data_IF_300775571597
#
_entry.id   IF_300775571597
#
_cell.length_a   1.000
_cell.length_b   1.000
_cell.length_c   1.000
_cell.angle_alpha   90.00
_cell.angle_beta   90.00
_cell.angle_gamma   90.00
#
_symmetry.space_group_name_H-M   'P 1'
#
loop_
_entity.id
_entity.type
_entity.pdbx_description
1 polymer ?
#
# COMPACT_ATOMS: atom_id res chain seq x y z
N UNK A 1 -8.96 35.76 25.67
CA UNK A 1 -9.47 34.40 24.49
C UNK A 1 -9.94 34.86 23.58
N UNK A 2 -9.34 34.74 21.64
CA UNK A 2 -10.06 35.29 20.48
C UNK A 2 -11.38 35.13 20.50
N UNK A 3 -12.43 36.31 20.27
CA UNK A 3 -13.86 35.87 20.08
C UNK A 3 -13.99 34.92 18.87
N UNK A 4 -14.88 33.72 19.12
CA UNK A 4 -15.61 33.05 18.12
C UNK A 4 -16.22 33.76 17.33
N UNK A 5 -15.91 33.75 15.91
CA UNK A 5 -16.78 34.25 15.17
C UNK A 5 -17.41 33.01 14.64
N UNK A 6 -19.19 33.67 14.73
CA UNK A 6 -20.17 32.51 14.96
C UNK A 6 -20.30 32.00 13.23
N UNK A 7 -20.67 30.54 13.74
CA UNK A 7 -20.61 29.58 12.62
C UNK A 7 -19.16 28.89 12.24
N UNK A 8 -18.36 28.97 12.86
CA UNK A 8 -16.96 28.25 13.17
C UNK A 8 -17.29 27.05 13.01
N UNK A 9 -16.62 26.52 12.15
CA UNK A 9 -16.12 24.57 12.19
C UNK A 9 -15.28 24.26 13.10
N UNK A 10 -15.25 23.61 14.01
CA UNK A 10 -14.34 22.88 15.17
C UNK A 10 -13.07 22.65 14.68
N UNK A 11 -12.72 22.01 13.57
CA UNK A 11 -11.35 21.63 12.90
C UNK A 11 -10.72 22.80 12.48
N UNK A 12 -11.34 24.09 12.31
CA UNK A 12 -10.43 25.50 11.76
C UNK A 12 -10.80 25.83 12.91
N UNK A 13 -11.35 25.97 14.06
CA UNK A 13 -11.30 26.52 15.31
C UNK A 13 -10.29 26.31 16.04
N UNK A 14 -10.01 24.94 16.53
CA UNK A 14 -8.50 24.30 16.82
C UNK A 14 -7.14 24.59 16.46
N UNK A 15 -7.05 25.02 15.31
CA UNK A 15 -6.05 24.76 14.38
C UNK A 15 -5.39 26.31 14.22
N UNK A 16 -6.34 27.29 14.51
CA UNK A 16 -6.82 28.64 14.27
C UNK A 16 -5.89 28.87 15.85
N UNK A 17 -6.45 28.58 17.07
CA UNK A 17 -5.86 28.43 18.31
C UNK A 17 -4.69 27.99 18.56
N UNK A 18 -3.81 26.99 17.62
CA UNK A 18 -2.96 26.52 17.93
C UNK A 18 -2.99 25.16 18.55
N UNK A 19 -4.34 24.43 19.02
CA UNK A 19 -4.39 23.36 19.51
C UNK A 19 -4.00 22.34 18.59
N UNK A 20 -4.56 22.36 17.01
CA UNK A 20 -3.63 21.62 16.80
C UNK A 20 -3.09 21.81 15.43
N UNK A 21 -1.73 20.84 14.77
CA UNK A 21 -0.90 21.47 13.89
C UNK A 21 -1.50 21.42 12.62
N UNK A 22 -2.56 21.04 12.36
CA UNK A 22 -3.41 20.89 11.18
C UNK A 22 -5.06 21.00 11.53
N UNK A 23 -5.78 20.86 9.95
CA UNK A 23 -6.73 20.28 9.78
C UNK A 23 -7.48 19.09 9.84
N UNK A 24 -6.54 18.16 9.89
CA UNK A 24 -6.55 16.78 10.26
C UNK A 24 -6.23 15.87 11.15
N UNK A 25 -5.23 16.69 12.17
CA UNK A 25 -5.37 16.66 13.44
C UNK A 25 -6.55 17.34 14.31
N UNK A 26 -7.00 17.69 13.83
CA UNK A 26 -8.28 18.30 14.81
C UNK A 26 -9.01 17.88 14.72
N UNK A 27 -9.22 17.30 13.30
CA UNK A 27 -9.74 15.96 12.93
C UNK A 27 -10.26 14.89 13.90
N UNK A 28 -8.90 14.23 13.65
CA UNK A 28 -8.63 13.17 14.92
C UNK A 28 -8.63 13.26 16.44
N UNK A 29 -8.31 14.59 16.86
CA UNK A 29 -8.57 14.79 17.87
C UNK A 29 -9.81 15.08 18.41
N UNK A 30 -11.11 15.72 17.34
CA UNK A 30 -12.57 15.40 17.55
C UNK A 30 -13.19 14.31 17.59
N UNK A 31 -12.18 13.40 16.54
CA UNK A 31 -12.74 11.64 16.43
C UNK A 31 -12.19 10.66 17.52
N UNK A 32 -11.84 10.57 18.27
CA UNK A 32 -10.86 10.29 19.36
C UNK A 32 -11.81 11.03 20.62
N UNK A 33 -12.53 12.11 20.73
CA UNK A 33 -13.59 12.65 21.75
C UNK A 33 -12.28 13.34 22.80
N UNK A 34 -11.34 13.69 22.15
CA UNK A 34 -10.60 14.64 22.56
C UNK A 34 -11.07 16.17 23.29
N UNK A 35 -12.20 16.23 21.98
CA UNK A 35 -12.60 17.91 21.98
C UNK A 35 -14.06 17.72 22.53
N UNK A 36 -14.48 19.02 23.92
CA UNK A 36 -16.00 18.68 24.20
C UNK A 36 -16.23 20.00 23.54
N UNK A 37 -17.13 20.48 23.61
CA UNK A 37 -17.97 21.70 23.22
C UNK A 37 -18.98 21.93 24.53
N UNK A 38 -19.21 22.61 25.45
CA UNK A 38 -20.10 23.07 26.34
C UNK A 38 -20.32 21.19 27.13
N UNK A 39 -19.11 20.73 27.51
CA UNK A 39 -19.11 19.68 28.52
C UNK A 39 -19.59 18.50 27.50
N UNK A 40 -20.14 18.17 26.90
CA UNK A 40 -20.59 17.43 25.73
C UNK A 40 -19.52 16.89 24.37
N UNK A 41 -19.17 15.77 23.79
CA UNK A 41 -18.66 15.16 22.74
C UNK A 41 -19.52 16.05 21.49
N UNK A 42 -18.29 16.21 20.91
CA UNK A 42 -18.96 16.93 19.53
C UNK A 42 -18.89 16.45 18.16
N UNK A 43 -20.14 16.92 18.04
CA UNK A 43 -20.72 15.96 16.14
C UNK A 43 -19.50 16.11 15.01
N UNK A 44 -19.89 15.32 14.39
CA UNK A 44 -18.61 15.96 13.23
C UNK A 44 -19.89 16.59 12.23
N UNK A 45 -19.38 17.87 12.33
CA UNK A 45 -20.11 18.68 11.29
C UNK A 45 -21.05 19.89 12.08
N UNK A 46 -21.10 20.13 13.28
CA UNK A 46 -21.20 21.23 14.21
C UNK A 46 -20.71 22.57 14.18
N UNK A 47 -21.02 23.57 14.37
CA UNK A 47 -20.03 24.56 14.23
C UNK A 47 -20.49 25.27 15.80
N UNK A 48 -19.37 25.95 15.96
CA UNK A 48 -19.23 26.72 17.49
C UNK A 48 -19.52 27.68 16.92
N UNK A 49 -19.74 28.18 18.30
CA UNK A 49 -20.50 29.92 17.99
C UNK A 49 -19.92 30.56 19.24
N UNK A 50 -20.16 31.98 19.50
CA UNK A 50 -20.09 33.34 20.23
C UNK A 50 -20.24 32.46 22.16
N UNK A 51 -20.14 31.87 22.38
CA UNK A 51 -20.33 31.89 23.84
C UNK A 51 -20.10 30.45 23.82
N UNK A 52 -19.94 29.42 23.33
CA UNK A 52 -19.72 27.78 23.57
C UNK A 52 -18.26 27.70 24.08
N UNK A 53 -17.85 26.73 25.37
CA UNK A 53 -17.11 26.54 25.93
C UNK A 53 -16.54 25.21 25.06
N UNK A 54 -15.20 25.60 24.31
CA UNK A 54 -14.31 24.39 23.77
C UNK A 54 -13.38 23.84 24.87
N UNK A 55 -13.28 22.43 25.18
CA UNK A 55 -12.52 21.96 26.28
C UNK A 55 -11.91 21.01 24.99
N UNK A 56 -10.46 21.05 25.45
CA UNK A 56 -9.37 20.14 24.67
C UNK A 56 -9.30 19.01 26.57
N UNK A 57 -10.21 17.99 26.24
CA UNK A 57 -9.59 16.92 27.28
C UNK A 57 -8.12 16.34 26.91
N UNK A 58 -7.47 15.86 27.42
CA UNK A 58 -6.20 15.40 27.42
C UNK A 58 -6.36 14.20 27.00
N UNK A 59 -6.05 13.74 25.50
CA UNK A 59 -6.33 13.08 24.77
C UNK A 59 -6.15 11.89 25.07
N UNK A 60 -7.69 10.81 24.76
CA UNK A 60 -7.38 9.46 25.33
C UNK A 60 -5.87 8.81 24.90
N UNK A 61 -5.31 7.94 25.79
CA UNK A 61 -4.25 7.31 25.40
C UNK A 61 -4.08 7.01 23.59
N UNK A 62 -3.77 7.12 23.23
CA UNK A 62 -3.38 7.09 20.95
C UNK A 62 -3.88 5.70 21.57
N UNK A 63 -4.57 4.87 21.19
CA UNK A 63 -4.63 3.50 20.45
C UNK A 63 -3.59 2.96 19.77
N UNK A 64 -3.01 2.35 20.80
CA UNK A 64 -1.73 1.62 20.56
C UNK A 64 -1.93 -0.02 20.23
N UNK A 65 -1.19 -0.28 18.85
CA UNK A 65 -1.22 -1.36 18.80
C UNK A 65 -0.84 -2.10 20.00
N UNK A 66 -2.21 -3.42 19.96
CA UNK A 66 -1.64 -4.27 20.82
C UNK A 66 -0.86 -5.53 20.97
N UNK A 67 -0.10 -6.01 21.37
CA UNK A 67 1.15 -6.49 21.29
C UNK A 67 0.39 -8.38 21.02
N UNK A 68 0.90 -9.33 20.37
CA UNK A 68 0.23 -10.34 20.14
C UNK A 68 1.43 -11.20 19.45
N UNK A 69 2.28 -11.99 21.11
CA UNK A 69 3.36 -13.16 21.27
C UNK A 69 2.62 -14.53 20.51
N UNK A 70 1.07 -14.57 20.21
CA UNK A 70 1.13 -16.07 20.22
C UNK A 70 1.39 -16.22 18.47
N UNK A 71 1.43 -15.19 17.14
CA UNK A 71 1.59 -14.59 16.35
C UNK A 71 2.97 -14.42 16.03
N UNK A 72 3.56 -15.69 15.10
CA UNK A 72 5.02 -15.34 14.54
C UNK A 72 5.09 -14.89 13.27
N UNK A 73 6.28 -13.98 12.73
CA UNK A 73 6.59 -13.26 11.55
C UNK A 73 8.12 -13.80 11.58
N UNK A 74 8.59 -14.29 10.49
CA UNK A 74 10.06 -14.17 10.27
C UNK A 74 10.42 -12.73 10.37
N UNK A 75 11.30 -13.16 10.83
CA UNK A 75 12.64 -11.38 10.43
C UNK A 75 13.54 -11.99 9.38
N UNK A 76 13.58 -11.07 8.41
CA UNK A 76 14.56 -11.55 7.00
C UNK A 76 16.15 -10.80 7.44
N UNK A 77 15.91 -9.59 7.96
CA UNK A 77 16.54 -8.17 7.92
C UNK A 77 16.35 -7.60 9.14
N UNK A 78 17.78 -7.24 9.94
CA UNK A 78 17.81 -6.40 10.98
C UNK A 78 18.89 -5.23 11.00
N UNK A 79 18.31 -4.39 11.55
CA UNK A 79 19.33 -3.59 12.18
C UNK A 79 18.58 -2.84 13.42
N UNK A 80 20.01 -1.50 13.76
CA UNK A 80 19.16 -0.73 14.74
C UNK A 80 18.43 0.45 14.12
N UNK A 81 17.93 0.71 12.86
CA UNK A 81 17.02 1.46 12.18
C UNK A 81 15.75 0.57 11.52
N UNK A 82 15.82 -0.34 10.79
CA UNK A 82 14.79 -0.85 10.07
C UNK A 82 14.79 -2.96 10.44
N UNK A 83 13.35 -3.01 10.39
CA UNK A 83 12.93 -4.46 10.06
C UNK A 83 13.00 -5.13 8.74
N UNK A 84 12.94 -5.75 8.10
CA UNK A 84 12.19 -6.52 7.27
C UNK A 84 11.67 -7.76 7.63
N UNK A 85 10.60 -7.96 7.39
CA UNK A 85 9.90 -9.41 8.10
C UNK A 85 9.32 -9.55 6.94
N UNK A 86 9.14 -11.46 7.12
CA UNK A 86 8.03 -11.85 6.25
C UNK A 86 6.67 -12.19 6.54
N UNK A 87 5.79 -11.23 5.64
CA UNK A 87 4.31 -11.37 5.85
C UNK A 87 4.12 -12.22 5.37
N UNK A 88 2.98 -13.31 6.30
CA UNK A 88 2.44 -14.81 5.13
C UNK A 88 1.40 -13.70 4.68
N UNK A 89 0.99 -14.29 3.29
CA UNK A 89 -0.31 -14.49 2.94
C UNK A 89 -2.08 -14.11 3.83
N UNK A 90 -2.48 -13.66 3.91
CA UNK A 90 -3.99 -13.22 4.29
C UNK A 90 -4.15 -12.94 5.67
N UNK A 91 -2.92 -12.39 6.05
CA UNK A 91 -2.42 -11.77 7.39
C UNK A 91 -2.39 -9.97 7.06
N UNK A 92 -3.69 -9.06 7.54
CA UNK A 92 -3.03 -7.98 7.75
C UNK A 92 -1.84 -7.35 7.87
N UNK A 93 -1.32 -5.93 7.42
CA UNK A 93 -0.32 -5.49 7.55
C UNK A 93 -0.03 -4.87 9.27
N UNK A 94 -1.34 -4.48 9.41
CA UNK A 94 -1.39 -3.61 10.81
C UNK A 94 -3.05 -3.60 11.09
N UNK A 95 -3.60 -3.22 12.58
CA UNK A 95 -4.45 -3.44 13.04
C UNK A 95 -5.32 -2.27 12.73
N UNK A 96 -7.13 -1.87 11.76
CA UNK A 96 -7.91 -0.82 12.02
C UNK A 96 -8.56 -0.73 12.88
N UNK A 97 -8.04 -1.59 14.30
CA UNK A 97 -9.05 -1.04 15.41
C UNK A 97 -8.16 -1.57 16.23
N UNK A 98 -8.37 -0.93 17.76
CA UNK A 98 -7.25 -1.05 18.92
C UNK A 98 -7.65 -2.41 19.30
N UNK A 99 -8.60 -3.32 19.05
CA UNK A 99 -9.11 -4.56 19.71
C UNK A 99 -8.57 -5.54 18.64
N UNK A 100 -8.33 -5.28 17.35
CA UNK A 100 -7.76 -6.11 16.63
C UNK A 100 -6.02 -6.66 16.87
N UNK A 101 -6.23 -7.54 16.75
CA UNK A 101 -4.55 -8.90 17.63
C UNK A 101 -4.15 -9.36 16.37
N UNK A 102 -4.69 -10.07 15.17
CA UNK A 102 -3.97 -11.22 14.33
C UNK A 102 -3.47 -10.16 13.08
N UNK A 103 -2.68 -8.98 13.37
CA UNK A 103 -1.78 -8.84 12.28
C UNK A 103 0.05 -8.88 12.44
N UNK A 104 0.79 -8.16 11.16
CA UNK A 104 1.92 -8.40 11.19
C UNK A 104 2.59 -7.45 12.18
N UNK A 105 1.81 -6.06 12.71
CA UNK A 105 2.49 -5.26 13.11
C UNK A 105 2.14 -6.14 14.59
N UNK A 106 1.02 -6.60 15.03
CA UNK A 106 1.15 -7.25 16.34
C UNK A 106 1.67 -7.92 17.00
N UNK A 107 2.41 -9.02 15.95
CA UNK A 107 3.44 -9.71 15.89
C UNK A 107 4.75 -8.93 16.08
N UNK A 108 5.08 -7.72 15.55
CA UNK A 108 6.00 -7.47 15.21
C UNK A 108 6.77 -6.72 16.62
N UNK A 109 5.09 -5.84 17.46
CA UNK A 109 5.19 -4.94 18.39
C UNK A 109 5.57 -5.72 19.76
N UNK A 110 4.99 -6.82 19.61
CA UNK A 110 5.52 -7.95 20.48
C UNK A 110 7.07 -8.02 20.56
N UNK A 111 7.22 -8.39 19.66
CA UNK A 111 9.03 -8.62 19.63
C UNK A 111 9.61 -7.49 19.65
N UNK A 112 9.46 -6.44 19.29
CA UNK A 112 10.05 -5.09 18.92
C UNK A 112 8.56 -3.92 19.30
N UNK A 113 8.87 -3.59 21.09
CA UNK A 113 7.84 -2.58 21.27
C UNK A 113 8.11 -1.17 20.80
N UNK A 114 9.70 -0.60 20.48
CA UNK A 114 10.04 0.47 19.54
C UNK A 114 8.82 1.02 18.82
N UNK A 115 8.59 -0.08 17.68
CA UNK A 115 8.48 0.06 16.28
C UNK A 115 6.83 0.71 16.56
N UNK A 116 6.00 0.57 17.75
CA UNK A 116 4.44 0.78 17.88
C UNK A 116 4.15 2.37 18.03
N UNK A 117 5.60 3.35 18.46
CA UNK A 117 5.46 4.43 18.30
C UNK A 117 5.80 5.44 17.12
N UNK A 118 6.90 4.37 16.53
CA UNK A 118 7.45 5.06 15.17
C UNK A 118 6.42 5.01 14.08
N UNK A 119 6.40 6.40 13.39
CA UNK A 119 5.47 6.76 12.40
C UNK A 119 4.58 7.62 12.61
N UNK A 120 3.99 7.87 11.79
CA UNK A 120 2.46 8.61 11.61
C UNK A 120 1.34 8.65 11.92
N UNK A 121 1.19 7.33 12.20
CA UNK A 121 -0.34 6.63 12.59
C UNK A 121 -0.58 5.85 14.00
N UNK A 122 -0.86 5.95 15.07
CA UNK A 122 -0.93 5.24 16.16
C UNK A 122 -1.18 3.45 16.16
N UNK A 123 -2.10 3.16 15.02
CA UNK A 123 -2.31 1.71 14.35
C UNK A 123 -0.85 0.97 13.68
N UNK A 124 -0.75 2.23 12.49
CA UNK A 124 -0.19 1.53 11.86
C UNK A 124 1.69 1.40 12.24
N UNK A 125 2.04 2.09 13.45
CA UNK A 125 3.57 2.01 13.79
C UNK A 125 4.75 2.11 13.11
N UNK A 126 6.01 1.42 12.68
CA UNK A 126 6.77 2.15 12.28
C UNK A 126 6.62 1.83 10.76
N UNK A 127 5.60 1.20 10.10
CA UNK A 127 4.85 0.53 9.12
C UNK A 127 5.58 1.22 7.52
N UNK A 128 6.34 0.96 7.06
CA UNK A 128 6.80 1.97 6.05
C UNK A 128 6.01 1.70 4.69
N UNK A 129 5.26 0.75 4.09
CA UNK A 129 4.71 0.28 3.36
C UNK A 129 3.78 -0.64 3.55
N UNK A 130 3.00 -1.10 2.82
CA UNK A 130 1.88 -2.10 2.86
C UNK A 130 1.85 -3.06 1.92
N UNK A 131 1.32 -3.99 1.97
CA UNK A 131 1.12 -4.88 0.86
C UNK A 131 -0.61 -5.43 0.90
N UNK A 132 -0.95 -5.74 0.41
CA UNK A 132 -2.40 -6.56 0.01
C UNK A 132 -2.34 -7.37 1.01
N UNK A 133 -3.92 -7.51 1.67
CA UNK A 133 -4.16 -8.56 2.81
C UNK A 133 -3.57 -10.37 2.03
N UNK A 134 -4.19 -10.50 0.52
CA UNK A 134 -3.59 -11.80 -0.28
C UNK A 134 -2.19 -11.90 -0.53
N UNK A 135 -1.53 -10.74 -0.43
CA UNK A 135 0.07 -10.39 -0.68
C UNK A 135 1.14 -10.85 0.54
N UNK A 136 2.16 -11.38 -0.08
CA UNK A 136 2.94 -12.09 0.93
C UNK A 136 4.40 -11.49 0.38
N UNK A 137 5.16 -11.32 1.14
CA UNK A 137 6.87 -11.45 1.19
C UNK A 137 6.94 -10.22 1.88
N UNK A 138 8.51 -9.72 1.53
CA UNK A 138 8.91 -8.69 2.26
C UNK A 138 8.58 -7.83 2.82
N UNK A 139 8.16 -7.32 3.85
CA UNK A 139 7.87 -5.73 4.45
C UNK A 139 8.86 -4.83 5.48
N UNK A 140 8.89 -3.93 5.35
CA UNK A 140 9.94 -2.80 5.77
C UNK A 140 9.26 -2.14 6.96
N UNK A 141 9.86 -2.47 8.26
CA UNK A 141 9.24 -1.46 9.35
C UNK A 141 10.39 -0.74 10.28
N UNK A 142 10.21 0.57 10.39
CA UNK A 142 11.15 1.61 10.97
C UNK A 142 11.14 1.01 12.22
N UNK A 143 12.32 1.40 13.41
CA UNK A 143 12.15 1.26 14.50
C UNK A 143 12.07 2.67 14.97
N UNK A 144 12.33 3.88 14.63
CA UNK A 144 12.52 4.53 14.74
C UNK A 144 11.71 6.22 13.72
N UNK A 145 11.81 7.26 14.31
CA UNK A 145 10.39 8.15 13.27
C UNK A 145 11.28 8.60 12.33
N UNK A 146 13.00 9.03 12.42
CA UNK A 146 13.46 9.68 11.85
C UNK A 146 13.90 8.70 10.54
N UNK A 147 13.83 7.17 10.88
CA UNK A 147 13.93 6.08 10.17
C UNK A 147 13.07 5.64 9.35
N UNK A 148 11.62 5.88 10.23
CA UNK A 148 10.42 5.97 9.10
C UNK A 148 10.15 6.74 8.39
N UNK A 149 10.71 8.50 8.36
CA UNK A 149 10.77 9.44 7.56
C UNK A 149 11.22 9.46 6.37
N UNK A 150 13.10 8.86 6.55
CA UNK A 150 14.06 8.77 5.76
C UNK A 150 13.35 7.69 4.67
N UNK A 151 13.02 6.26 5.17
CA UNK A 151 12.53 5.41 4.24
C UNK A 151 11.29 5.34 3.54
N UNK A 152 10.15 6.16 4.04
CA UNK A 152 9.32 6.54 3.16
C UNK A 152 9.46 8.06 2.37
N UNK A 153 10.24 8.62 2.36
CA UNK A 153 11.69 9.82 1.37
C UNK A 153 12.06 8.76 0.24
N UNK A 154 12.66 7.71 0.46
CA UNK A 154 13.31 6.66 0.16
C UNK A 154 12.08 6.27 -0.96
N UNK A 155 10.96 5.50 -0.38
CA UNK A 155 9.81 5.47 -1.14
C UNK A 155 8.89 6.07 -2.50
N UNK A 156 9.01 7.10 -1.99
CA UNK A 156 8.39 8.23 -2.61
C UNK A 156 9.37 8.77 -3.70
N UNK A 157 10.47 8.54 -3.87
CA UNK A 157 11.76 8.60 -4.63
C UNK A 157 11.99 7.48 -5.60
N UNK A 158 11.38 6.70 -5.09
CA UNK A 158 11.78 5.24 -5.93
C UNK A 158 13.39 4.73 -5.98
N UNK A 159 13.56 5.33 -4.88
CA UNK A 159 14.93 4.56 -4.14
C UNK A 159 15.21 3.17 -3.23
N UNK A 160 13.32 2.56 -3.33
CA UNK A 160 13.36 1.29 -2.24
C UNK A 160 12.93 0.64 -3.58
N UNK A 161 14.01 -0.71 -4.09
CA UNK A 161 13.50 -1.26 -5.35
C UNK A 161 12.45 -2.52 -4.19
N UNK A 162 11.49 -3.14 -5.01
CA UNK A 162 10.07 -3.27 -5.15
C UNK A 162 10.16 -4.87 -5.93
N UNK A 163 10.61 -5.80 -6.18
CA UNK A 163 10.52 -6.70 -6.95
C UNK A 163 9.48 -8.23 -6.42
N UNK A 164 8.54 -8.10 -7.66
CA UNK A 164 7.48 -9.25 -6.73
C UNK A 164 7.70 -10.43 -7.71
N UNK A 165 7.11 -11.19 -7.30
CA UNK A 165 6.94 -13.08 -8.25
C UNK A 165 5.18 -12.82 -8.32
N UNK A 166 4.69 -12.57 -9.60
CA UNK A 166 3.12 -12.91 -9.76
C UNK A 166 2.94 -14.00 -10.91
N UNK A 167 1.98 -14.79 -10.56
CA UNK A 167 1.42 -15.82 -12.03
C UNK A 167 0.18 -15.11 -12.20
N UNK A 168 0.12 -14.73 -13.98
CA UNK A 168 -0.63 -13.75 -14.74
C UNK A 168 -1.10 -15.39 -15.58
N UNK A 169 -2.44 -14.93 -15.70
CA UNK A 169 -3.14 -15.35 -17.17
C UNK A 169 -3.00 -15.42 -18.56
N UNK A 170 -2.36 -15.83 -19.31
CA UNK A 170 -1.94 -15.95 -20.31
C UNK A 170 -0.73 -16.12 -20.69
N UNK A 171 -0.40 -15.56 -22.21
CA UNK A 171 1.25 -15.47 -22.55
C UNK A 171 1.22 -14.12 -22.05
N UNK A 172 2.41 -13.69 -21.99
CA UNK A 172 3.20 -12.43 -21.79
C UNK A 172 4.80 -12.61 -22.36
N UNK A 173 4.84 -12.52 -23.64
CA UNK A 173 6.30 -13.09 -24.06
C UNK A 173 7.39 -12.14 -24.17
N UNK A 174 7.22 -10.75 -23.94
CA UNK A 174 8.30 -9.95 -23.63
C UNK A 174 8.30 -8.63 -22.67
N UNK A 175 9.03 -8.05 -22.08
CA UNK A 175 9.35 -7.19 -21.05
C UNK A 175 8.48 -5.96 -21.70
N UNK A 176 7.42 -5.57 -20.75
CA UNK A 176 6.94 -4.50 -20.89
C UNK A 176 6.43 -3.30 -19.78
N UNK A 177 6.14 -1.94 -20.00
CA UNK A 177 5.33 -1.15 -18.62
C UNK A 177 4.30 -1.09 -18.79
N UNK A 178 3.45 -1.32 -18.01
CA UNK A 178 1.78 -0.72 -17.93
C UNK A 178 1.73 0.96 -17.20
N UNK A 179 1.50 1.63 -18.02
CA UNK A 179 1.38 2.95 -17.44
C UNK A 179 0.09 3.34 -17.53
N UNK A 180 -0.94 2.91 -16.45
CA UNK A 180 -2.25 3.92 -17.05
C UNK A 180 -2.27 4.36 -15.57
N UNK A 181 -2.89 5.34 -15.28
CA UNK A 181 -3.46 6.11 -13.90
C UNK A 181 -4.28 4.85 -13.36
N UNK A 182 -4.09 4.77 -11.84
CA UNK A 182 -5.31 4.50 -10.89
C UNK A 182 -6.18 5.17 -10.29
N UNK A 183 -7.59 5.14 -10.43
CA UNK A 183 -8.94 5.33 -9.48
C UNK A 183 -9.35 4.73 -8.65
N UNK A 184 -10.37 5.08 -7.91
CA UNK A 184 -11.19 4.37 -7.28
C UNK A 184 -12.24 3.90 -8.41
N UNK A 185 -12.92 2.37 -8.06
CA UNK A 185 -13.54 2.22 -8.64
C UNK A 185 -15.14 3.01 -8.55
N UNK A 186 -15.98 3.69 -9.53
CA UNK A 186 -17.00 4.55 -8.89
C UNK A 186 -18.40 3.87 -8.32
N UNK A 187 -17.96 2.46 -8.59
CA UNK A 187 -19.31 1.39 -7.63
C UNK A 187 -19.18 0.25 -6.73
N UNK A 188 -17.42 0.14 -6.50
CA UNK A 188 -17.43 -1.06 -5.68
C UNK A 188 -15.86 -0.12 -5.00
N UNK A 189 -16.25 -0.12 -3.79
CA UNK A 189 -14.86 0.86 -2.86
C UNK A 189 -14.03 -0.25 -2.51
N UNK A 190 -14.15 -1.42 -3.05
CA UNK A 190 -12.87 -2.70 -2.79
C UNK A 190 -12.27 -2.75 -4.20
N UNK A 191 -12.55 -2.02 -5.29
CA UNK A 191 -11.97 -2.08 -6.66
C UNK A 191 -11.29 -0.68 -7.13
N UNK A 192 -10.29 -0.96 -7.52
CA UNK A 192 -9.27 -0.05 -8.21
C UNK A 192 -9.61 -0.11 -9.62
N UNK A 193 -9.67 0.92 -10.24
CA UNK A 193 -9.59 0.95 -11.76
C UNK A 193 -8.41 1.06 -12.41
N UNK A 194 -7.66 0.85 -13.56
CA UNK A 194 -6.44 1.37 -14.68
C UNK A 194 -7.56 1.89 -15.14
N UNK A 195 -7.14 3.61 -15.66
CA UNK A 195 -7.81 4.64 -16.82
C UNK A 195 -6.75 4.13 -17.83
N UNK A 196 -7.74 3.43 -18.89
CA UNK A 196 -7.80 3.73 -20.44
C UNK A 196 -7.20 5.39 -21.00
N UNK A 197 -5.95 5.66 -21.39
CA UNK A 197 -6.08 6.67 -21.69
C UNK A 197 -6.15 7.07 -23.41
N UNK A 198 -6.84 5.87 -24.32
CA UNK A 198 -6.94 5.85 -25.31
C UNK A 198 -5.09 5.89 -26.28
N UNK A 199 -4.25 5.58 -25.92
CA UNK A 199 -3.37 5.53 -26.81
C UNK A 199 -3.51 4.54 -27.53
N UNK A 200 -3.07 4.69 -29.03
CA UNK A 200 -3.78 3.48 -30.02
C UNK A 200 -2.91 2.80 -30.50
N UNK A 201 -2.17 2.23 -29.29
CA UNK A 201 -0.90 1.07 -29.21
C UNK A 201 -1.17 0.46 -27.71
N UNK A 202 -2.36 0.67 -27.00
CA UNK A 202 -2.55 -0.12 -26.02
C UNK A 202 -1.53 0.44 -24.55
N UNK A 203 -2.09 -0.08 -23.10
CA UNK A 203 -1.66 1.00 -22.28
C UNK A 203 0.19 0.13 -22.20
N UNK A 204 0.51 -1.34 -22.66
CA UNK A 204 1.80 -1.69 -22.92
C UNK A 204 2.50 -1.36 -23.44
N UNK A 205 4.28 -0.92 -23.26
CA UNK A 205 4.56 -0.60 -24.38
C UNK A 205 6.17 -1.35 -23.74
N UNK A 206 6.72 -2.06 -25.20
CA UNK A 206 7.66 -2.52 -25.24
C UNK A 206 8.67 -1.84 -24.43
N UNK A 207 9.65 -2.42 -23.99
CA UNK A 207 11.12 -2.63 -23.32
C UNK A 207 12.30 -2.89 -24.25
N UNK A 208 12.90 -1.84 -25.07
CA UNK A 208 13.47 -2.30 -26.00
C UNK A 208 15.04 -3.28 -24.56
N UNK A 209 15.47 -4.14 -24.80
CA UNK A 209 16.33 -4.71 -23.72
C UNK A 209 17.67 -3.98 -23.86
N UNK A 210 17.56 -3.21 -22.59
CA UNK A 210 18.61 -2.46 -22.35
C UNK A 210 19.04 -2.45 -21.02
N UNK A 211 19.94 -3.28 -19.72
CA UNK A 211 19.64 -2.71 -18.95
C UNK A 211 20.30 -1.80 -18.54
N UNK A 212 20.28 -0.41 -18.71
CA UNK A 212 20.40 0.74 -17.83
C UNK A 212 20.05 0.65 -16.41
N UNK A 213 20.93 0.54 -15.47
CA UNK A 213 20.63 1.35 -14.05
C UNK A 213 20.65 2.65 -14.46
N UNK A 214 19.66 3.23 -14.29
CA UNK A 214 18.90 4.48 -14.71
C UNK A 214 18.98 5.15 -13.04
N UNK A 215 19.90 5.81 -12.39
CA UNK A 215 19.80 6.85 -11.67
C UNK A 215 19.07 7.95 -12.37
N UNK A 216 18.15 7.90 -12.18
CA UNK A 216 17.23 9.17 -13.07
C UNK A 216 16.03 9.39 -12.38
N UNK A 217 16.12 10.78 -11.78
CA UNK A 217 15.09 11.53 -11.14
C UNK A 217 14.12 11.75 -12.27
N UNK A 218 12.64 11.17 -12.05
CA UNK A 218 11.51 11.44 -12.91
C UNK A 218 11.43 13.09 -13.05
N UNK A 219 11.73 12.99 -14.62
CA UNK A 219 11.38 14.53 -14.93
C UNK A 219 10.11 14.27 -15.55
N UNK A 220 9.18 15.31 -14.87
CA UNK A 220 7.86 15.92 -15.32
C UNK A 220 7.90 16.07 -16.69
N UNK A 221 7.73 15.15 -17.67
CA UNK A 221 7.48 16.04 -19.23
C UNK A 221 6.00 16.37 -18.80
N UNK A 222 6.18 18.07 -19.11
CA UNK A 222 4.56 18.37 -19.31
C UNK A 222 3.91 18.06 -20.56
N UNK A 223 3.64 17.59 -20.74
CA UNK A 223 2.54 17.35 -22.26
C UNK A 223 1.31 17.41 -21.97
N UNK A 224 0.72 18.52 -22.39
CA UNK A 224 -0.63 19.27 -22.66
C UNK A 224 -1.42 18.08 -23.13
N UNK A 225 -2.59 18.17 -21.60
CA UNK A 225 -3.64 17.04 -21.92
C UNK A 225 -4.33 17.21 -23.13
N UNK A 226 -4.29 17.05 -23.92
CA UNK A 226 -5.75 17.13 -25.25
C UNK A 226 -6.56 16.31 -24.86
N UNK A 227 -8.14 17.08 -24.33
CA UNK A 227 -9.33 16.54 -23.76
C UNK A 227 -9.61 15.48 -25.14
N UNK A 228 -10.06 14.43 -25.00
CA UNK A 228 -10.68 13.33 -25.97
C UNK A 228 -12.28 13.53 -24.53
N UNK A 229 -13.38 14.29 -25.61
CA UNK A 229 -14.62 14.97 -25.27
C UNK A 229 -14.89 13.37 -25.19
N UNK A 230 -15.51 12.80 -23.76
CA UNK A 230 -16.22 11.36 -23.72
C UNK A 230 -15.75 10.34 -22.80
N UNK A 231 -14.90 10.20 -22.71
CA UNK A 231 -14.36 9.03 -21.36
C UNK A 231 -13.79 9.56 -20.68
N UNK A 232 -13.42 10.91 -20.46
CA UNK A 232 -12.05 10.96 -19.03
C UNK A 232 -13.37 11.92 -18.24
N UNK A 233 -14.64 12.18 -18.33
CA UNK A 233 -15.26 12.78 -17.14
C UNK A 233 -15.72 11.73 -15.94
N UNK A 234 -15.36 10.47 -16.11
CA UNK A 234 -15.81 9.24 -15.03
C UNK A 234 -14.53 9.14 -14.08
N UNK A 235 -13.49 9.61 -14.08
CA UNK A 235 -12.38 9.77 -13.49
C UNK A 235 -11.40 10.49 -13.35
N UNK A 236 -11.85 12.08 -12.70
CA UNK A 236 -11.21 13.20 -12.59
C UNK A 236 -10.13 13.34 -11.76
N UNK A 237 -10.12 11.83 -11.11
CA UNK A 237 -9.14 11.49 -9.92
C UNK A 237 -7.96 10.45 -9.97
N UNK A 238 -8.06 10.00 -11.21
CA UNK A 238 -6.31 8.67 -11.22
C UNK A 238 -5.28 9.88 -11.31
N UNK A 239 -4.56 8.58 -10.03
CA UNK A 239 -3.04 8.64 -9.87
C UNK A 239 -2.15 7.92 -11.11
N UNK A 240 -1.22 9.05 -11.54
CA UNK A 240 -0.21 8.02 -12.04
C UNK A 240 0.13 7.14 -11.24
N UNK A 241 0.33 6.19 -12.12
CA UNK A 241 1.00 4.46 -11.89
C UNK A 241 1.53 4.13 -12.79
N UNK A 242 2.73 3.35 -12.82
CA UNK A 242 3.86 2.99 -13.93
C UNK A 242 4.08 1.31 -12.91
N UNK A 243 4.18 0.40 -14.19
CA UNK A 243 4.60 -1.45 -13.41
C UNK A 243 4.98 -1.59 -14.88
N UNK A 244 6.44 -2.29 -13.91
CA UNK A 244 7.16 -2.84 -15.13
C UNK A 244 6.99 -4.32 -15.27
N UNK A 245 7.07 -5.13 -16.47
CA UNK A 245 6.73 -6.44 -16.43
C UNK A 245 7.46 -7.05 -17.03
N UNK A 246 7.98 -8.29 -16.62
CA UNK A 246 9.18 -9.10 -16.98
C UNK A 246 8.71 -11.14 -17.36
N UNK A 247 8.48 -11.22 -18.29
CA UNK A 247 8.24 -12.63 -17.90
C UNK A 247 9.44 -13.39 -18.06
N UNK A 248 9.09 -14.61 -17.09
CA UNK A 248 9.94 -15.82 -16.38
C UNK A 248 9.99 -17.01 -16.88
N UNK A 249 8.68 -17.52 -17.04
CA UNK A 249 8.31 -18.70 -17.76
C UNK A 249 6.99 -18.86 -17.67
N UNK A 250 6.92 -19.42 -19.04
CA UNK A 250 4.99 -19.97 -19.44
C UNK A 250 5.14 -21.45 -18.29
N UNK A 251 3.58 -21.11 -18.02
CA UNK A 251 3.46 -22.52 -16.96
C UNK A 251 1.72 -22.64 -17.22
N UNK A 252 1.41 -23.53 -18.20
CA UNK A 252 0.51 -24.29 -18.87
C UNK A 252 -0.29 -22.97 -19.21
N UNK A 253 -1.64 -22.47 -18.52
CA UNK A 253 -2.42 -20.75 -18.61
C UNK A 253 -1.89 -19.79 -18.53
N UNK A 254 -0.81 -19.77 -17.48
CA UNK A 254 -0.44 -19.00 -16.85
C UNK A 254 1.05 -18.71 -17.86
N UNK A 255 1.53 -17.18 -17.23
CA UNK A 255 3.17 -16.97 -17.30
C UNK A 255 3.23 -16.35 -15.91
N UNK A 256 4.59 -17.20 -15.28
CA UNK A 256 5.24 -16.53 -14.06
C UNK A 256 6.10 -15.50 -14.49
N UNK A 257 5.95 -13.68 -14.22
CA UNK A 257 6.53 -12.95 -13.64
C UNK A 257 6.86 -12.37 -13.24
N UNK A 258 8.28 -11.39 -12.96
CA UNK A 258 8.82 -10.47 -11.91
C UNK A 258 8.31 -9.13 -12.19
N UNK A 259 7.70 -8.26 -11.39
CA UNK A 259 6.82 -7.14 -11.54
C UNK A 259 7.65 -6.20 -10.64
N UNK A 260 7.44 -4.73 -11.12
CA UNK A 260 8.47 -3.87 -10.44
C UNK A 260 7.82 -2.37 -10.46
N UNK A 261 6.51 -2.37 -9.85
CA UNK A 261 5.82 -1.19 -9.62
C UNK A 261 6.61 0.24 -9.17
N UNK A 262 6.74 0.94 -10.22
CA UNK A 262 7.33 2.42 -9.99
C UNK A 262 6.74 3.18 -8.96
N UNK A 263 5.51 3.16 -8.73
CA UNK A 263 4.71 3.77 -7.88
C UNK A 263 4.07 2.57 -6.50
N UNK A 264 3.20 3.12 -5.67
CA UNK A 264 2.76 2.48 -4.67
C UNK A 264 1.31 3.07 -4.43
N UNK A 265 0.62 2.58 -5.73
CA UNK A 265 -1.38 2.36 -5.46
C UNK A 265 -1.55 1.15 -5.01
N UNK A 266 -3.00 1.70 -4.55
CA UNK A 266 -3.48 0.44 -4.17
C UNK A 266 -3.91 -0.82 -5.36
N UNK A 267 -3.84 -1.91 -5.12
CA UNK A 267 -4.04 -3.02 -5.15
C UNK A 267 -3.00 -3.00 -7.14
N UNK A 268 -1.91 -1.81 -7.92
CA UNK A 268 -1.26 -1.43 -8.24
C UNK A 268 -0.76 -2.47 -9.57
N UNK A 269 -0.82 -3.64 -9.00
CA UNK A 269 0.32 -4.69 -10.13
C UNK A 269 -1.19 -5.24 -10.31
N UNK A 270 -2.41 -6.07 -9.52
CA UNK A 270 -3.40 -6.55 -9.78
C UNK A 270 -4.32 -5.82 -10.92
N UNK A 271 -4.58 -4.98 -10.17
CA UNK A 271 -5.70 -3.60 -11.86
C UNK A 271 -4.73 -3.26 -12.98
N UNK A 272 -3.30 -3.19 -12.86
CA UNK A 272 -2.60 -3.34 -14.31
C UNK A 272 -2.68 -4.24 -14.91
N UNK A 273 -2.34 -5.49 -14.67
CA UNK A 273 -2.56 -6.65 -15.25
C UNK A 273 -3.96 -7.16 -15.79
N UNK A 274 -4.83 -6.79 -14.47
CA UNK A 274 -6.30 -6.99 -14.84
C UNK A 274 -6.39 -6.54 -16.21
N UNK A 275 -6.12 -5.41 -16.19
CA UNK A 275 -6.75 -4.19 -17.67
C UNK A 275 -5.90 -4.81 -18.47
N UNK A 276 -5.54 -5.78 -18.78
CA UNK A 276 -4.52 -6.29 -20.06
C UNK A 276 -4.81 -7.45 -20.12
N UNK A 277 -5.91 -8.38 -19.43
CA UNK A 277 -6.66 -9.38 -19.56
C UNK A 277 -5.58 -10.46 -19.00
N UNK A 278 -4.09 -9.97 -18.28
CA UNK A 278 -3.67 -11.11 -17.51
C UNK A 278 -3.94 -10.98 -15.85
N UNK A 279 -5.41 -11.03 -15.84
CA UNK A 279 -5.83 -11.06 -14.52
C UNK A 279 -4.39 -12.06 -13.53
N UNK A 280 -4.30 -11.89 -12.05
CA UNK A 280 -3.40 -12.72 -11.26
C UNK A 280 -4.26 -13.85 -11.09
N UNK A 281 -3.73 -15.08 -11.43
CA UNK A 281 -4.33 -16.54 -10.54
C UNK A 281 -4.49 -16.76 -9.46
N UNK A 282 -5.70 -16.89 -8.77
CA UNK A 282 -6.87 -16.72 -7.67
C UNK A 282 -7.47 -15.45 -7.33
N UNK A 283 -7.26 -14.49 -8.31
CA UNK A 283 -7.79 -13.14 -8.11
C UNK A 283 -9.34 -12.78 -8.57
N UNK A 284 -10.02 -12.93 -7.64
CA UNK A 284 -11.43 -13.32 -7.85
C UNK A 284 -11.71 -11.92 -7.99
N UNK A 285 -11.46 -10.24 -7.05
CA UNK A 285 -11.96 -9.51 -7.40
C UNK A 285 -11.21 -8.89 -8.76
N UNK A 286 -10.20 -9.06 -9.22
CA UNK A 286 -10.26 -8.46 -11.16
C UNK A 286 -10.38 -9.61 -11.62
N UNK A 287 -11.34 -10.80 -11.57
CA UNK A 287 -11.43 -12.04 -12.50
C UNK A 287 -10.50 -12.92 -12.88
N UNK A 288 -9.54 -12.89 -12.27
CA UNK A 288 -8.43 -14.08 -12.22
C UNK A 288 -8.66 -15.28 -11.85
N UNK A 289 -8.84 -16.45 -12.22
CA UNK A 289 -9.13 -17.74 -12.29
C UNK A 289 -8.82 -18.44 -11.03
N UNK A 290 -9.67 -19.37 -10.50
CA UNK A 290 -9.37 -19.64 -9.13
C UNK A 290 -8.27 -20.58 -9.41
N UNK A 291 -7.45 -20.43 -8.37
CA UNK A 291 -6.33 -22.51 -8.64
C UNK A 291 -6.25 -22.85 -7.47
N UNK A 292 -6.41 -24.58 -7.68
CA UNK A 292 -6.60 -25.44 -6.77
C UNK A 292 -5.04 -25.35 -5.89
N UNK A 293 -5.15 -25.45 -4.37
CA UNK A 293 -4.41 -25.43 -3.73
C UNK A 293 -4.39 -24.27 -2.69
N UNK A 294 -4.78 -22.89 -3.81
CA UNK A 294 -4.78 -21.67 -2.91
C UNK A 294 -5.80 -21.52 -2.42
N UNK A 295 -5.48 -20.80 -1.03
CA UNK A 295 -6.71 -20.53 -0.18
C UNK A 295 -7.99 -19.04 -0.58
N UNK A 296 -9.08 -19.68 -0.42
CA UNK A 296 -10.46 -18.56 -0.40
C UNK A 296 -9.68 -17.10 -0.09
N UNK A 297 -10.04 -16.40 -1.21
CA UNK A 297 -9.39 -14.87 -0.93
C UNK A 297 -7.67 -14.62 -0.64
N UNK A 298 -7.06 -15.70 -1.70
CA UNK A 298 -5.87 -15.31 -1.77
C UNK A 298 -5.22 -15.51 -3.64
N UNK A 299 -4.43 -14.69 -3.99
CA UNK A 299 -3.80 -14.31 -5.38
C UNK A 299 -2.80 -14.35 -5.41
N UNK A 300 -2.10 -15.25 -6.07
CA UNK A 300 -0.83 -15.58 -6.77
C UNK A 300 0.35 -14.60 -6.90
N UNK A 301 0.45 -13.76 -5.58
CA UNK A 301 1.29 -12.61 -5.83
C UNK A 301 2.36 -12.42 -4.65
N UNK A 302 3.37 -12.61 -4.50
CA UNK A 302 4.79 -12.42 -3.44
C UNK A 302 5.71 -10.91 -3.57
N UNK A 303 6.00 -10.14 -2.47
CA UNK A 303 6.95 -9.57 -2.58
C UNK A 303 7.99 -10.01 -2.35
N UNK A 304 9.06 -11.02 -3.32
CA UNK A 304 10.27 -11.82 -3.03
C UNK A 304 11.55 -10.93 -2.54
N UNK A 305 11.66 -9.79 -3.38
CA UNK A 305 12.84 -9.06 -3.09
C UNK A 305 12.61 -7.67 -2.85
N UNK A 306 13.79 -7.00 -1.92
CA UNK A 306 13.31 -5.79 -1.50
C UNK A 306 15.25 -5.27 -1.68
N UNK A 307 15.35 -4.10 -2.12
CA UNK A 307 16.45 -4.07 -2.47
C UNK A 307 16.51 -2.08 -1.56
N UNK A 308 17.31 -1.81 -0.48
CA UNK A 308 17.25 -0.03 -0.74
C UNK A 308 18.36 -0.04 0.13
N UNK A 309 18.85 1.39 0.81
CA UNK A 309 20.05 2.05 1.64
C UNK A 309 19.35 2.14 2.69
N UNK A 310 19.52 1.35 4.10
CA UNK A 310 19.52 1.63 5.10
C UNK A 310 20.05 3.01 5.63
N UNK A 311 19.00 3.36 6.96
CA UNK A 311 19.09 4.67 7.17
C UNK A 311 20.00 4.85 8.23
N UNK A 312 20.31 3.07 8.91
CA UNK A 312 21.50 2.57 9.74
C UNK A 312 23.02 2.70 8.99
N UNK A 313 23.30 2.40 7.64
CA UNK A 313 24.26 2.63 6.85
C UNK A 313 24.27 1.21 6.23
N UNK A 314 24.72 1.46 4.98
CA UNK A 314 25.12 0.12 3.88
C UNK A 314 23.96 -0.14 2.96
N UNK A 315 24.04 -0.79 2.21
CA UNK A 315 22.84 -1.79 1.09
C UNK A 315 22.44 -2.67 1.62
N UNK A 316 21.10 -2.75 1.64
CA UNK A 316 20.28 -3.94 2.46
C UNK A 316 19.69 -4.23 0.96
N UNK A 317 19.88 -5.89 0.76
CA UNK A 317 19.54 -6.88 -0.45
C UNK A 317 18.76 -8.15 0.49
N UNK A 318 17.19 -7.25 0.77
CA UNK A 318 16.13 -8.63 1.53
C UNK A 318 15.48 -9.77 0.75
N UNK A 319 15.55 -11.04 0.77
CA UNK A 319 14.75 -12.05 -0.26
C UNK A 319 13.67 -12.49 1.08
N UNK A 320 12.55 -12.93 0.63
CA UNK A 320 11.27 -13.17 1.32
C UNK A 320 11.21 -14.40 0.51
N UNK A 321 11.54 -15.55 0.98
CA UNK A 321 11.19 -17.34 0.38
C UNK A 321 9.35 -17.05 0.13
N UNK A 322 9.40 -18.01 -1.10
CA UNK A 322 8.19 -18.17 -1.87
C UNK A 322 7.42 -19.20 -0.80
N UNK A 323 6.13 -18.82 -0.21
CA UNK A 323 5.57 -19.70 0.51
C UNK A 323 4.70 -21.06 -0.03
N UNK A 324 5.22 -21.90 1.02
CA UNK A 324 4.79 -22.87 0.24
C UNK A 324 3.31 -23.43 -0.31
N UNK A 325 2.61 -22.64 0.02
CA UNK A 325 0.98 -22.66 -1.16
C UNK A 325 1.10 -21.96 -2.12
N UNK A 326 2.08 -20.57 -2.62
CA UNK A 326 2.36 -20.41 -3.49
C UNK A 326 3.33 -21.40 -4.88
N UNK A 327 4.10 -22.13 -3.84
CA UNK A 327 5.18 -23.12 -4.56
C UNK A 327 4.22 -24.03 -5.28
N UNK A 328 3.19 -24.99 -3.84
CA UNK A 328 2.56 -25.71 -4.83
C UNK A 328 1.46 -25.89 -5.74
N UNK A 329 1.02 -24.02 -5.84
CA UNK A 329 -0.17 -24.20 -6.80
C UNK A 329 1.05 -23.81 -7.83
N UNK A 330 1.93 -23.30 -8.03
CA UNK A 330 2.49 -23.05 -9.33
C UNK A 330 2.74 -24.37 -9.77
N UNK A 331 3.42 -25.39 -9.08
CA UNK A 331 3.53 -27.26 -9.43
C UNK A 331 2.31 -27.46 -9.92
N UNK A 332 1.04 -27.22 -9.65
CA UNK A 332 0.04 -28.03 -9.97
C UNK A 332 0.01 -27.38 -11.31
N UNK A 333 0.10 -26.15 -11.37
CA UNK A 333 0.00 -25.40 -13.01
C UNK A 333 0.78 -26.34 -14.17
N UNK A 334 1.66 -26.52 -13.66
CA UNK A 334 3.24 -27.09 -14.73
C UNK A 334 2.49 -28.21 -15.14
N UNK A 335 1.99 -29.26 -14.10
CA UNK A 335 1.11 -30.57 -14.39
C UNK A 335 0.23 -31.11 -15.50
N UNK A 336 -0.71 -29.88 -15.35
CA UNK A 336 -1.79 -29.90 -15.62
C UNK A 336 -1.41 -30.02 -17.46
N UNK A 337 0.35 -28.71 -18.05
CA UNK A 337 0.70 -29.28 -19.17
C UNK A 337 1.04 -30.28 -19.83
N UNK A 338 1.60 -31.64 -18.45
CA UNK A 338 1.82 -32.81 -19.36
C UNK A 338 1.05 -33.72 -19.29
N UNK A 339 -0.26 -33.66 -19.18
CA UNK A 339 -1.23 -34.46 -19.21
C UNK A 339 -2.37 -34.39 -20.43
N UNK A 340 -1.98 -32.70 -21.44
CA UNK A 340 -2.22 -32.87 -22.77
C UNK A 340 -1.45 -32.35 -23.66
#
# INVERSE_FOLDING_TARGET
MPELKGGERLDLYLVRLGWAASRRAAREMVASGGVHVNGRRYRKGELVGPGDHVDVVAATPSATIAPNSDLWVETLYEDSAVLVVNKPGLIPCHPLRPDERDTVMNAVVAAYPETAIAGDKPLEGGLVHRLDNGTSGALIIARTNEAFAMMRDAIRHGRVVRRYQALALGSIDKPCEIASPIAHHPKNVRKMVAIDLGHSEGPMRPVDGGARHADGGIRHAGGGMRHIAGATRRYDNGRPAATMVEPLEHIGAFTLISVIPRTGRRHQVRVHLASMNHSLAGDELYGGPALEGLALGRFWLHLAHLGFDSPAGGRVEAEAPLPADLRAALARCAQVRRAR
#
